data_IF_943126192974
#
_entry.id   IF_943126192974
#
_cell.length_a   1.000
_cell.length_b   1.000
_cell.length_c   1.000
_cell.angle_alpha   90.00
_cell.angle_beta   90.00
_cell.angle_gamma   90.00
#
_symmetry.space_group_name_H-M   'P 1'
#
loop_
_entity.id
_entity.type
_entity.pdbx_description
1 polymer ?
#
# COMPACT_ATOMS: atom_id res chain seq x y z
N UNK A 1 3.61 -29.55 48.46
CA UNK A 1 3.57 -28.38 48.45
C UNK A 1 4.77 -28.15 46.98
N UNK A 2 4.25 -28.22 46.38
CA UNK A 2 5.44 -26.99 46.14
C UNK A 2 5.33 -25.78 45.21
N UNK A 3 5.72 -24.45 46.07
CA UNK A 3 5.29 -23.17 44.86
C UNK A 3 6.73 -22.53 44.40
N UNK A 4 6.38 -21.92 43.07
CA UNK A 4 7.34 -20.76 42.24
C UNK A 4 7.53 -21.89 41.01
N UNK A 5 7.14 -21.11 39.87
CA UNK A 5 7.78 -19.38 40.16
C UNK A 5 7.49 -19.08 38.45
N UNK A 6 6.92 -17.58 38.16
CA UNK A 6 6.67 -17.04 37.24
C UNK A 6 6.19 -16.09 36.50
N UNK A 7 6.13 -14.73 37.31
CA UNK A 7 5.37 -13.59 37.43
C UNK A 7 6.83 -12.62 36.32
N UNK A 8 7.34 -12.59 36.08
CA UNK A 8 8.49 -12.21 35.11
C UNK A 8 8.14 -11.83 33.65
N UNK A 9 6.70 -12.58 33.07
CA UNK A 9 6.89 -12.64 31.62
C UNK A 9 6.34 -11.63 30.68
N UNK A 10 5.86 -11.26 32.13
CA UNK A 10 4.82 -9.34 31.46
C UNK A 10 5.62 -8.32 30.95
N UNK A 11 6.78 -8.22 31.27
CA UNK A 11 7.58 -6.92 31.23
C UNK A 11 8.84 -6.46 30.38
N UNK A 12 8.70 -6.78 28.69
CA UNK A 12 9.75 -6.70 28.31
C UNK A 12 10.38 -7.45 26.78
N UNK A 13 9.35 -8.07 26.42
CA UNK A 13 9.41 -8.84 25.23
C UNK A 13 10.07 -8.37 23.94
N UNK A 14 9.17 -6.99 23.52
CA UNK A 14 9.02 -6.38 22.57
C UNK A 14 10.56 -5.79 22.14
N UNK A 15 11.56 -5.01 23.43
CA UNK A 15 12.75 -4.51 23.16
C UNK A 15 14.16 -5.50 23.03
N UNK A 16 14.01 -6.41 23.14
CA UNK A 16 14.96 -7.48 23.10
C UNK A 16 14.83 -7.98 21.78
N UNK A 17 13.42 -8.38 21.20
CA UNK A 17 13.64 -8.84 19.98
C UNK A 17 14.18 -8.18 18.81
N UNK A 18 13.83 -6.88 19.13
CA UNK A 18 14.28 -5.45 18.07
C UNK A 18 16.13 -5.76 18.44
N UNK A 19 16.76 -6.00 19.06
CA UNK A 19 18.19 -5.97 19.55
C UNK A 19 18.33 -7.27 19.06
N UNK A 20 17.86 -8.25 18.80
CA UNK A 20 18.45 -9.76 18.56
C UNK A 20 17.85 -9.99 17.42
N UNK A 21 17.13 -9.22 16.14
CA UNK A 21 17.11 -9.71 15.03
C UNK A 21 16.16 -10.16 14.79
N UNK A 22 15.10 -10.34 15.89
CA UNK A 22 13.97 -11.52 15.81
C UNK A 22 13.07 -11.08 14.74
N UNK A 23 12.93 -9.54 14.53
CA UNK A 23 11.84 -9.01 14.06
C UNK A 23 11.79 -9.33 12.37
N UNK A 24 11.06 -9.69 11.88
CA UNK A 24 10.56 -10.54 10.30
C UNK A 24 10.04 -9.37 9.17
N UNK A 25 9.62 -8.31 9.82
CA UNK A 25 8.98 -7.08 9.15
C UNK A 25 9.87 -6.80 8.34
N UNK A 26 9.72 -6.55 6.63
CA UNK A 26 10.88 -5.98 6.22
C UNK A 26 10.97 -4.88 6.53
N UNK A 27 12.57 -3.85 6.44
CA UNK A 27 12.96 -3.38 6.76
C UNK A 27 12.14 -1.69 6.18
N UNK A 28 12.00 -1.94 4.74
CA UNK A 28 10.88 -1.45 4.19
C UNK A 28 9.18 -1.85 3.85
N UNK A 29 8.60 -0.48 3.79
CA UNK A 29 7.31 -0.42 4.05
C UNK A 29 7.27 -1.05 2.48
N UNK A 30 5.94 -1.83 2.21
CA UNK A 30 5.69 -2.15 0.78
C UNK A 30 5.57 -0.90 -0.45
N UNK A 31 5.75 -1.55 -1.01
CA UNK A 31 6.29 0.59 -2.01
C UNK A 31 4.34 0.53 -2.08
N UNK A 32 4.26 2.12 -2.02
CA UNK A 32 3.02 2.47 -2.76
C UNK A 32 2.43 2.70 -3.85
N UNK A 33 3.68 2.64 -4.99
CA UNK A 33 3.97 2.57 -6.33
C UNK A 33 3.41 1.35 -6.73
N UNK A 34 3.90 0.37 -6.41
CA UNK A 34 3.17 -1.34 -6.72
C UNK A 34 2.01 -1.23 -6.35
N UNK A 35 1.24 -1.41 -8.08
CA UNK A 35 -0.08 -2.25 -7.85
C UNK A 35 -0.45 -3.15 -7.26
N UNK A 36 0.97 -4.51 -6.90
CA UNK A 36 0.45 -5.53 -6.68
C UNK A 36 0.41 -5.47 -4.90
N UNK A 37 0.32 -4.51 -4.45
CA UNK A 37 0.19 -4.00 -2.47
C UNK A 37 -0.75 -3.60 -2.68
N UNK A 38 -1.78 -2.84 -3.78
CA UNK A 38 -2.71 -1.82 -3.62
C UNK A 38 -3.93 -2.92 -3.79
N UNK A 39 -3.90 -3.87 -5.17
CA UNK A 39 -4.67 -4.89 -5.01
C UNK A 39 -4.40 -6.01 -4.43
N UNK A 40 -3.97 -6.27 -3.44
CA UNK A 40 -3.57 -7.75 -3.43
C UNK A 40 -3.48 -8.72 -3.88
N UNK A 41 -2.90 -8.86 -4.88
CA UNK A 41 -2.74 -10.08 -6.43
C UNK A 41 -1.65 -9.40 -6.77
N UNK A 42 -0.91 -10.10 -7.37
CA UNK A 42 0.21 -9.78 -8.55
C UNK A 42 0.26 -9.46 -9.65
N UNK A 43 0.20 -7.92 -9.56
CA UNK A 43 -0.02 -7.43 -11.24
C UNK A 43 1.41 -7.01 -11.47
N UNK A 44 1.92 -7.21 -12.93
CA UNK A 44 2.93 -6.91 -13.47
C UNK A 44 2.66 -6.00 -14.75
N UNK A 45 1.50 -5.89 -15.60
CA UNK A 45 0.84 -5.32 -16.17
C UNK A 45 -0.08 -5.02 -16.28
N UNK A 46 -0.51 -4.02 -17.75
CA UNK A 46 -1.89 -3.84 -17.24
C UNK A 46 -3.02 -4.61 -17.61
N UNK A 47 -2.87 -5.32 -18.24
CA UNK A 47 -3.53 -7.00 -18.77
C UNK A 47 -3.78 -7.82 -17.46
N UNK A 48 -2.76 -7.97 -16.44
CA UNK A 48 -3.25 -8.27 -15.46
C UNK A 48 -4.53 -7.92 -14.33
N UNK A 49 -4.22 -6.34 -14.69
CA UNK A 49 -5.13 -5.47 -13.77
C UNK A 49 -6.63 -5.79 -14.61
N UNK A 50 -6.88 -5.65 -15.83
CA UNK A 50 -8.04 -6.46 -16.17
C UNK A 50 -8.51 -7.41 -15.46
N UNK A 51 -7.96 -8.62 -15.23
CA UNK A 51 -8.70 -9.91 -14.59
C UNK A 51 -8.53 -9.85 -13.43
N UNK A 52 -8.29 -8.37 -12.68
CA UNK A 52 -8.52 -8.32 -10.82
C UNK A 52 -10.02 -8.94 -10.84
N UNK A 53 -10.62 -9.73 -9.85
CA UNK A 53 -11.85 -9.76 -9.28
C UNK A 53 -12.34 -8.38 -8.51
N UNK A 54 -11.17 -8.31 -7.63
CA UNK A 54 -11.42 -7.35 -6.16
C UNK A 54 -10.40 -5.89 -6.62
N UNK A 55 -11.07 -4.69 -6.81
CA UNK A 55 -10.44 -3.74 -7.16
C UNK A 55 -10.48 -2.53 -5.58
N UNK A 56 -9.59 -1.46 -5.66
CA UNK A 56 -9.50 -1.11 -4.42
C UNK A 56 -10.00 -0.09 -4.61
N UNK A 57 -11.18 0.50 -3.77
CA UNK A 57 -12.04 1.37 -3.45
C UNK A 57 -11.80 2.50 -2.92
N UNK A 58 -10.51 3.07 -2.67
CA UNK A 58 -10.56 3.51 -1.00
C UNK A 58 -11.50 4.17 -0.42
N UNK A 59 -11.96 3.36 0.64
CA UNK A 59 -13.38 3.50 1.27
C UNK A 59 -14.72 4.34 0.25
N UNK A 60 -14.46 4.36 -1.29
CA UNK A 60 -15.57 4.15 -1.85
C UNK A 60 -15.46 6.01 -2.54
N UNK A 61 -14.24 6.00 -2.19
CA UNK A 61 -13.53 7.50 -3.12
C UNK A 61 -13.27 7.21 -4.55
N UNK A 62 -13.00 6.27 -5.15
CA UNK A 62 -13.19 6.07 -6.72
C UNK A 62 -13.81 4.66 -7.05
N UNK A 63 -14.51 4.51 -7.85
CA UNK A 63 -15.34 3.79 -8.54
C UNK A 63 -14.60 2.20 -8.84
N UNK A 64 -14.34 1.75 -9.08
CA UNK A 64 -13.96 0.56 -9.63
C UNK A 64 -13.07 0.71 -10.50
N UNK A 65 -13.83 1.60 -11.88
CA UNK A 65 -13.43 1.69 -13.27
C UNK A 65 -11.70 2.91 -12.86
N UNK A 66 -12.40 3.66 -11.98
CA UNK A 66 -11.17 4.57 -11.92
C UNK A 66 -10.15 4.74 -11.27
N UNK A 67 -10.40 2.63 -9.92
CA UNK A 67 -9.05 2.55 -9.41
C UNK A 67 -8.70 1.58 -10.48
N UNK A 68 -8.85 0.78 -11.62
CA UNK A 68 -8.72 0.13 -12.35
C UNK A 68 -7.94 0.99 -13.29
N UNK A 69 -8.45 2.22 -13.80
CA UNK A 69 -7.49 3.29 -14.45
C UNK A 69 -6.07 3.65 -13.91
N UNK A 70 -6.16 4.01 -12.43
CA UNK A 70 -4.87 4.26 -11.37
C UNK A 70 -4.02 2.87 -11.37
N UNK A 71 -4.28 1.69 -11.05
CA UNK A 71 -3.75 0.44 -11.34
C UNK A 71 -3.04 0.42 -12.56
N UNK A 72 -3.79 0.55 -13.72
CA UNK A 72 -2.75 0.71 -14.82
C UNK A 72 -1.96 1.54 -15.28
N UNK A 73 -2.15 3.04 -14.73
CA UNK A 73 -1.35 4.11 -14.66
C UNK A 73 0.48 3.58 -14.00
N UNK A 74 0.14 2.74 -12.77
CA UNK A 74 1.12 2.67 -11.75
C UNK A 74 2.00 1.74 -13.18
N UNK A 75 1.19 0.58 -13.68
CA UNK A 75 2.16 -0.38 -14.50
C UNK A 75 3.10 0.32 -15.60
N UNK A 76 2.72 1.62 -15.70
CA UNK A 76 3.88 2.50 -16.74
C UNK A 76 4.19 3.75 -16.02
N UNK A 77 5.69 3.30 -15.61
CA UNK A 77 6.75 3.57 -15.16
C UNK A 77 7.42 5.50 -15.45
N UNK A 78 7.20 5.31 -16.97
CA UNK A 78 7.24 7.25 -17.68
C UNK A 78 6.41 7.85 -17.97
N UNK A 79 4.96 7.35 -17.90
CA UNK A 79 4.10 8.13 -18.18
C UNK A 79 3.17 7.73 -16.66
N UNK A 80 3.45 7.30 -15.69
CA UNK A 80 3.04 6.93 -14.29
C UNK A 80 2.20 8.59 -14.05
N UNK A 81 3.54 9.44 -13.58
CA UNK A 81 2.75 10.94 -12.92
C UNK A 81 2.64 11.19 -13.68
N UNK A 82 2.48 12.10 -14.91
CA UNK A 82 1.49 12.94 -15.40
C UNK A 82 0.33 11.83 -15.37
N UNK A 83 -0.30 10.61 -15.70
CA UNK A 83 -1.42 9.91 -15.58
C UNK A 83 -2.31 10.26 -14.93
N UNK A 84 -1.14 10.33 -13.54
CA UNK A 84 -1.94 9.52 -11.96
C UNK A 84 -1.90 11.39 -11.43
N UNK A 85 -1.17 11.98 -11.76
CA UNK A 85 -1.96 13.37 -11.58
C UNK A 85 -2.89 14.32 -12.59
N UNK A 86 -2.98 13.87 -13.38
CA UNK A 86 -4.11 14.06 -14.18
C UNK A 86 -5.64 13.08 -14.09
N UNK A 87 -5.44 12.15 -13.53
CA UNK A 87 -6.27 11.53 -12.85
C UNK A 87 -6.98 12.45 -11.61
N UNK A 88 -6.06 12.80 -10.22
CA UNK A 88 -7.04 13.54 -9.55
C UNK A 88 -7.20 15.00 -9.97
N UNK A 89 -6.88 15.31 -10.73
CA UNK A 89 -6.87 16.94 -11.76
C UNK A 89 -8.38 16.70 -11.59
N UNK A 90 -9.41 16.00 -11.57
CA UNK A 90 -10.86 16.19 -12.11
C UNK A 90 -11.74 16.56 -11.27
N UNK A 91 -12.21 17.72 -10.89
CA UNK A 91 -12.91 17.85 -9.94
C UNK A 91 -13.98 16.81 -9.23
N UNK A 92 -14.21 16.24 -9.75
CA UNK A 92 -15.07 14.63 -8.80
C UNK A 92 -13.95 14.08 -8.09
N UNK A 93 -12.86 13.73 -8.51
CA UNK A 93 -11.92 12.83 -8.05
C UNK A 93 -11.07 13.91 -7.10
N UNK A 94 -10.76 15.14 -7.20
CA UNK A 94 -10.17 15.61 -6.39
C UNK A 94 -10.28 15.78 -4.47
N UNK A 95 -11.49 15.11 -3.94
CA UNK A 95 -11.52 15.10 -2.84
C UNK A 95 -10.86 13.36 -2.58
N UNK A 96 -10.35 13.05 -3.51
CA UNK A 96 -10.00 11.43 -2.96
C UNK A 96 -8.66 11.75 -2.55
N UNK A 97 -8.01 12.98 -3.31
CA UNK A 97 -7.09 13.24 -2.06
C UNK A 97 -6.76 13.31 -0.54
N UNK A 98 -7.75 13.75 0.23
CA UNK A 98 -7.67 13.70 1.41
C UNK A 98 -7.35 12.21 2.27
N UNK A 99 -7.29 11.18 1.43
CA UNK A 99 -7.09 9.87 1.75
C UNK A 99 -5.71 9.15 2.31
N UNK A 100 -5.51 8.77 2.72
CA UNK A 100 -4.27 8.52 3.38
C UNK A 100 -3.11 7.20 2.40
N UNK A 101 -4.28 6.37 1.84
CA UNK A 101 -3.59 5.53 1.02
C UNK A 101 -2.99 6.87 -0.78
N UNK A 102 -4.05 7.10 -0.59
CA UNK A 102 -4.52 8.06 -2.01
C UNK A 102 -2.79 8.73 -1.84
N UNK A 103 -2.25 9.61 -1.20
CA UNK A 103 -1.43 10.15 -0.57
C UNK A 103 -0.31 9.22 -0.67
N UNK A 104 0.05 7.81 -0.09
CA UNK A 104 0.88 7.38 -0.25
C UNK A 104 1.14 6.61 -1.58
N UNK A 105 0.30 6.56 -2.43
CA UNK A 105 0.41 6.23 -3.84
C UNK A 105 1.31 6.92 -4.57
N UNK A 106 0.53 8.65 -4.49
CA UNK A 106 0.79 9.77 -4.85
C UNK A 106 2.85 9.64 -4.75
N UNK A 107 3.02 10.15 -3.63
CA UNK A 107 4.33 10.42 -3.18
C UNK A 107 5.18 8.91 -3.57
N UNK A 108 4.32 7.90 -3.59
CA UNK A 108 5.50 6.91 -4.39
C UNK A 108 5.52 7.00 -5.88
N UNK A 109 4.57 7.64 -6.16
CA UNK A 109 4.42 8.11 -7.95
C UNK A 109 5.80 8.98 -8.26
N UNK A 110 5.97 9.91 -7.38
CA UNK A 110 6.96 11.04 -7.65
C UNK A 110 8.44 10.46 -6.86
N UNK A 111 8.32 9.79 -5.50
CA UNK A 111 9.99 9.37 -5.33
C UNK A 111 10.19 8.51 -5.13
N UNK A 112 9.49 7.03 -6.06
CA UNK A 112 10.17 5.73 -6.37
C UNK A 112 10.69 5.78 -7.65
N UNK A 113 11.59 5.29 -8.43
CA UNK A 113 11.90 5.11 -9.17
C UNK A 113 10.98 4.23 -9.93
#
# INVERSE_FOLDING_TARGET
GDKGTGWLSALGGGFLASLFGIDRRPRCPPSGGNPSNLAGERVDTEEDVLHLKDLPTFDGLLRPSESELLLTYLTAPYLRIPLALRHFADPQRVRALGHKQIQGVLDACFFEP
#
